data_IF_064075209924
#
_entry.id   IF_064075209924
#
_cell.length_a   1.000
_cell.length_b   1.000
_cell.length_c   1.000
_cell.angle_alpha   90.00
_cell.angle_beta   90.00
_cell.angle_gamma   90.00
#
_symmetry.space_group_name_H-M   'P 1'
#
loop_
_entity.id
_entity.type
_entity.pdbx_description
1 polymer ?
#
# COMPACT_ATOMS: atom_id res chain seq x y z
N UNK A 1 5.48 -7.38 -22.05
CA UNK A 1 4.67 -7.86 -21.43
C UNK A 1 3.63 -7.22 -21.08
N UNK A 2 2.20 -7.18 -20.79
CA UNK A 2 1.09 -6.45 -20.06
C UNK A 2 1.70 -6.69 -18.83
N UNK A 3 1.62 -5.34 -18.30
CA UNK A 3 1.87 -5.23 -16.37
C UNK A 3 0.00 -5.54 -16.52
N UNK A 4 -0.13 -5.74 -15.07
CA UNK A 4 -1.15 -5.84 -14.37
C UNK A 4 -1.19 -4.84 -12.91
N UNK A 5 -2.31 -4.07 -12.79
CA UNK A 5 -1.78 -3.19 -11.42
C UNK A 5 -3.27 -3.66 -11.10
N UNK A 6 -3.13 -3.74 -9.71
CA UNK A 6 -3.81 -4.05 -8.81
C UNK A 6 -4.00 -3.13 -7.26
N UNK A 7 -4.89 -2.58 -7.38
CA UNK A 7 -5.14 -1.68 -6.40
C UNK A 7 -5.77 -2.31 -4.88
N UNK A 8 -5.74 -1.92 -4.25
CA UNK A 8 -6.10 -2.39 -2.35
C UNK A 8 -7.60 -1.14 -2.63
N UNK A 9 -8.64 -1.20 -2.48
CA UNK A 9 -9.51 -0.09 -2.05
C UNK A 9 -9.29 0.13 -0.46
N UNK A 10 -9.26 1.39 -0.63
CA UNK A 10 -8.94 2.19 0.78
C UNK A 10 -10.52 2.08 1.46
N UNK A 11 -10.21 1.47 2.28
CA UNK A 11 -10.56 1.13 3.77
C UNK A 11 -10.59 1.95 5.00
N UNK A 12 -12.36 2.67 5.39
CA UNK A 12 -11.38 3.63 6.58
C UNK A 12 -11.42 2.73 7.84
N UNK A 13 -10.84 3.22 8.99
CA UNK A 13 -10.35 2.45 10.12
C UNK A 13 -11.28 1.76 10.74
N UNK A 14 -12.27 1.86 10.47
CA UNK A 14 -13.61 1.99 11.20
C UNK A 14 -14.62 0.98 10.64
N UNK A 15 -14.61 0.01 10.27
CA UNK A 15 -15.41 -1.27 9.81
C UNK A 15 -16.48 -1.66 11.01
N UNK A 16 -17.12 -1.95 11.65
CA UNK A 16 -18.01 -2.88 12.50
C UNK A 16 -18.11 -4.30 12.26
N UNK A 17 -16.93 -4.78 11.20
CA UNK A 17 -16.68 -5.78 10.99
C UNK A 17 -15.11 -6.15 11.45
N UNK A 18 -15.10 -6.80 12.77
CA UNK A 18 -13.90 -7.07 13.12
C UNK A 18 -13.34 -8.18 11.85
N UNK A 19 -11.74 -7.84 11.76
CA UNK A 19 -10.73 -8.54 11.19
C UNK A 19 -10.81 -8.95 9.44
N UNK A 20 -11.66 -7.91 9.20
CA UNK A 20 -11.42 -7.43 7.59
C UNK A 20 -9.90 -6.35 7.49
N UNK A 21 -9.40 -6.42 7.72
CA UNK A 21 -8.72 -5.27 7.58
C UNK A 21 -6.96 -6.12 6.46
N UNK A 22 -7.38 -6.81 6.54
CA UNK A 22 -6.01 -7.66 5.53
C UNK A 22 -7.14 -8.81 4.36
N UNK A 23 -8.17 -8.62 4.65
CA UNK A 23 -9.30 -9.13 3.46
C UNK A 23 -8.70 -8.45 1.84
N UNK A 24 -8.41 -7.20 2.02
CA UNK A 24 -8.18 -6.45 0.64
C UNK A 24 -6.68 -6.63 0.51
N UNK A 25 -6.03 -6.94 0.88
CA UNK A 25 -4.68 -7.06 0.98
C UNK A 25 -4.27 -9.15 0.46
N UNK A 26 -5.50 -9.56 0.69
CA UNK A 26 -5.59 -11.48 0.48
C UNK A 26 -6.05 -11.04 -0.37
N UNK A 27 -7.35 -10.79 -0.67
CA UNK A 27 -7.78 -10.32 -2.32
C UNK A 27 -7.10 -9.93 -3.66
N UNK A 28 -6.17 -9.24 -2.99
CA UNK A 28 -4.80 -8.74 -4.11
C UNK A 28 -3.89 -9.51 -4.48
N UNK A 29 -4.03 -9.88 -3.60
CA UNK A 29 -2.61 -11.35 -3.79
C UNK A 29 -3.24 -12.64 -3.86
N UNK A 30 -4.26 -13.15 -4.08
CA UNK A 30 -5.00 -13.88 -5.14
C UNK A 30 -4.99 -13.63 -6.45
N UNK A 31 -5.69 -12.36 -6.61
CA UNK A 31 -5.61 -11.78 -8.17
C UNK A 31 -4.28 -11.81 -8.39
N UNK A 32 -3.30 -11.35 -7.77
CA UNK A 32 -1.71 -11.33 -8.45
C UNK A 32 -1.18 -12.86 -8.32
N UNK A 33 -1.30 -13.79 -7.96
CA UNK A 33 -0.88 -15.12 -7.98
C UNK A 33 -1.67 -15.82 -9.26
N UNK A 34 -2.63 -15.42 -9.82
CA UNK A 34 -3.51 -15.74 -10.74
C UNK A 34 -3.20 -15.51 -11.89
N UNK A 35 -2.63 -14.09 -11.67
CA UNK A 35 -1.87 -13.24 -13.03
C UNK A 35 -0.70 -13.95 -13.19
N UNK A 36 0.29 -14.57 -12.44
CA UNK A 36 1.35 -14.48 -12.09
C UNK A 36 1.51 -16.06 -13.10
N UNK A 37 0.79 -16.94 -12.43
CA UNK A 37 0.40 -18.27 -12.78
C UNK A 37 0.36 -18.16 -14.28
N UNK A 38 -0.14 -16.94 -15.03
CA UNK A 38 -0.44 -16.54 -16.61
C UNK A 38 0.48 -16.01 -17.25
N UNK A 39 1.58 -15.74 -16.58
CA UNK A 39 3.01 -15.50 -16.96
C UNK A 39 3.23 -13.87 -16.66
N UNK A 40 2.35 -13.26 -16.70
CA UNK A 40 2.17 -11.30 -16.68
C UNK A 40 3.43 -11.13 -15.50
N UNK A 41 4.14 -9.96 -15.38
CA UNK A 41 4.04 -9.29 -14.35
C UNK A 41 2.80 -8.16 -13.53
N UNK A 42 3.02 -8.31 -12.49
CA UNK A 42 2.20 -7.59 -11.91
C UNK A 42 2.47 -6.44 -10.70
N UNK A 43 1.71 -5.38 -11.04
CA UNK A 43 2.08 -4.23 -10.16
C UNK A 43 1.08 -4.41 -8.89
N UNK A 44 1.12 -4.13 -7.62
CA UNK A 44 0.33 -4.31 -6.31
C UNK A 44 0.29 -2.64 -6.20
N UNK A 45 -0.41 -1.61 -6.10
CA UNK A 45 -0.61 -0.23 -5.51
C UNK A 45 -1.47 -0.71 -4.18
N UNK A 46 -1.20 -0.61 -2.82
CA UNK A 46 -1.77 -0.49 -1.99
C UNK A 46 -0.91 0.55 -0.65
N UNK A 47 -1.31 0.54 0.16
CA UNK A 47 -0.86 1.84 1.36
C UNK A 47 -0.36 0.90 2.38
N UNK A 48 -0.71 -0.31 2.10
CA UNK A 48 0.50 -1.55 3.24
C UNK A 48 1.35 -0.72 3.94
N UNK A 49 0.49 -0.64 5.44
CA UNK A 49 0.77 0.24 6.45
C UNK A 49 1.38 -0.95 7.80
N UNK A 50 1.28 -2.20 7.59
CA UNK A 50 1.10 -3.11 8.58
C UNK A 50 2.40 -3.67 8.28
N UNK A 51 3.11 -4.52 8.80
CA UNK A 51 4.10 -6.00 8.78
C UNK A 51 3.26 -6.91 8.32
N UNK A 52 2.26 -7.28 8.63
CA UNK A 52 1.50 -8.94 8.34
C UNK A 52 0.59 -8.10 7.04
N UNK A 53 0.58 -6.69 7.04
CA UNK A 53 0.03 -6.69 4.97
C UNK A 53 1.19 -7.09 4.04
N UNK A 54 2.77 -6.54 4.62
CA UNK A 54 3.50 -6.50 3.89
C UNK A 54 3.83 -7.93 3.95
N UNK A 55 3.89 -8.89 4.67
CA UNK A 55 4.46 -10.03 4.66
C UNK A 55 3.24 -10.91 3.19
N UNK A 56 2.22 -10.84 3.49
CA UNK A 56 1.49 -11.39 2.54
C UNK A 56 2.12 -11.20 0.79
N UNK A 57 2.44 -10.23 0.13
CA UNK A 57 3.45 -10.08 -0.81
C UNK A 57 4.56 -10.94 -0.81
N UNK A 58 5.35 -10.82 0.06
CA UNK A 58 6.85 -11.53 0.29
C UNK A 58 7.00 -12.65 0.42
N UNK A 59 5.72 -13.17 0.91
CA UNK A 59 5.11 -14.77 1.40
C UNK A 59 5.21 -15.28 -0.29
N UNK A 60 3.96 -14.36 -0.99
CA UNK A 60 3.82 -14.96 -2.32
C UNK A 60 4.60 -14.83 -3.12
N UNK A 61 5.76 -13.70 -2.94
CA UNK A 61 6.83 -13.88 -4.01
C UNK A 61 7.77 -15.12 -3.92
N UNK A 62 7.73 -15.63 -2.89
CA UNK A 62 8.70 -16.33 -2.26
C UNK A 62 8.12 -17.80 -2.48
N UNK A 63 6.66 -17.89 -2.63
CA UNK A 63 5.80 -19.29 -2.40
C UNK A 63 5.96 -19.58 -4.14
N UNK A 64 5.91 -18.61 -4.81
CA UNK A 64 5.97 -18.76 -6.47
C UNK A 64 7.53 -18.47 -7.03
N UNK A 65 8.83 -18.53 -6.05
CA UNK A 65 10.22 -17.66 -7.22
C UNK A 65 10.48 -17.42 -7.56
N UNK A 66 9.75 -15.68 -7.11
CA UNK A 66 9.35 -14.92 -8.45
C UNK A 66 10.52 -13.73 -7.73
N UNK A 67 11.05 -12.60 -8.35
CA UNK A 67 11.44 -11.58 -7.79
C UNK A 67 10.37 -10.34 -7.65
N UNK A 68 10.16 -9.44 -6.40
CA UNK A 68 9.53 -8.91 -5.72
C UNK A 68 10.50 -7.69 -5.85
N UNK A 69 10.51 -6.53 -5.77
CA UNK A 69 10.67 -5.27 -6.19
C UNK A 69 9.55 -4.25 -5.32
N UNK A 70 9.90 -3.98 -3.88
CA UNK A 70 9.22 -2.87 -2.93
C UNK A 70 9.84 -1.50 -3.14
N UNK A 71 8.22 -0.63 -3.56
CA UNK A 71 8.62 0.94 -3.26
C UNK A 71 7.70 1.67 -2.16
N UNK A 72 8.75 1.99 -1.46
CA UNK A 72 7.90 3.35 -0.55
C UNK A 72 8.06 4.72 -0.79
N UNK A 73 6.71 5.00 -1.26
CA UNK A 73 6.10 6.30 -1.75
C UNK A 73 6.37 7.13 -0.52
N UNK A 74 7.33 7.70 -0.37
CA UNK A 74 7.07 9.28 0.53
C UNK A 74 6.97 10.27 0.57
N UNK A 75 6.53 11.06 1.18
CA UNK A 75 6.51 12.76 0.77
C UNK A 75 6.68 13.47 2.52
N UNK A 76 8.60 14.00 2.41
CA UNK A 76 9.12 14.40 3.32
C UNK A 76 8.61 16.00 3.68
N UNK A 77 8.19 16.11 2.80
CA UNK A 77 8.01 17.87 2.94
C UNK A 77 6.41 17.78 3.33
N UNK A 78 6.30 18.56 4.31
CA UNK A 78 4.96 18.05 5.42
C UNK A 78 4.20 19.37 5.03
N UNK A 79 4.50 20.52 4.52
CA UNK A 79 3.42 21.60 3.72
C UNK A 79 2.94 21.05 2.83
N UNK A 80 3.95 20.29 1.48
CA UNK A 80 3.52 19.82 0.93
C UNK A 80 2.62 18.78 0.46
N UNK A 81 3.19 17.90 1.62
CA UNK A 81 1.83 16.75 2.02
C UNK A 81 0.52 17.17 2.19
N UNK A 82 0.34 18.40 2.80
CA UNK A 82 -0.40 18.88 3.91
C UNK A 82 -1.68 19.50 2.93
N UNK A 83 -0.94 20.42 1.94
CA UNK A 83 -1.08 21.38 0.51
C UNK A 83 -1.61 20.02 -0.36
N UNK A 84 -1.16 19.24 -0.99
CA UNK A 84 -1.94 17.77 -1.98
C UNK A 84 -3.24 17.25 -0.87
N UNK A 85 -3.19 16.65 -0.10
CA UNK A 85 -4.49 16.17 0.72
C UNK A 85 -5.22 17.17 0.87
N UNK A 86 -5.29 18.13 1.14
CA UNK A 86 -6.25 19.64 1.28
C UNK A 86 -6.77 20.02 -0.16
N UNK A 87 -6.29 19.60 -0.67
CA UNK A 87 -6.35 19.94 -2.22
C UNK A 87 -7.17 18.46 -2.63
N UNK A 88 -7.05 17.33 -2.69
CA UNK A 88 -7.64 16.35 -3.08
C UNK A 88 -9.02 16.41 -2.41
N UNK A 89 -9.20 16.56 -0.68
CA UNK A 89 -9.79 16.51 0.10
C UNK A 89 -10.95 17.45 -0.82
N UNK A 90 -10.67 18.48 -1.10
CA UNK A 90 -11.27 19.60 -1.87
C UNK A 90 -12.15 19.35 -3.08
N UNK A 91 -11.36 18.97 -3.31
CA UNK A 91 -12.07 18.33 -5.51
C UNK A 91 -13.17 17.04 -5.08
N UNK A 92 -12.82 15.97 -3.92
CA UNK A 92 -13.74 14.75 -3.34
C UNK A 92 -13.55 14.50 -1.77
N UNK A 93 -14.55 15.20 -1.27
CA UNK A 93 -15.07 14.88 0.07
C UNK A 93 -15.06 13.67 0.57
N UNK A 94 -14.61 13.02 -0.55
CA UNK A 94 -14.87 11.35 0.30
C UNK A 94 -13.74 10.72 0.43
N UNK A 95 -12.40 11.32 0.00
CA UNK A 95 -11.20 11.19 0.37
C UNK A 95 -10.65 11.94 1.75
N UNK A 96 -9.82 11.21 2.78
CA UNK A 96 -9.31 11.70 3.79
C UNK A 96 -9.09 12.97 4.08
N UNK A 97 -9.40 13.43 5.08
CA UNK A 97 -8.62 14.87 5.32
C UNK A 97 -7.71 14.79 5.79
N UNK A 98 -6.93 15.85 6.00
CA UNK A 98 -5.58 16.19 6.77
C UNK A 98 -5.52 15.19 8.13
N UNK A 99 -6.64 15.68 8.73
CA UNK A 99 -6.34 15.15 10.42
C UNK A 99 -6.25 13.47 10.42
N UNK A 100 -7.57 13.34 9.22
CA UNK A 100 -7.69 11.46 9.23
C UNK A 100 -6.17 10.83 8.65
N UNK A 101 -5.62 11.56 7.74
CA UNK A 101 -4.26 10.92 7.52
C UNK A 101 -3.19 11.05 8.44
N UNK A 102 -3.30 11.99 9.02
CA UNK A 102 -2.30 12.16 10.21
C UNK A 102 -2.96 10.76 11.02
N UNK A 103 -3.88 10.68 11.65
CA UNK A 103 -4.16 9.71 12.75
C UNK A 103 -3.81 8.43 12.18
N UNK A 104 -3.94 8.20 10.99
CA UNK A 104 -3.92 6.71 10.06
C UNK A 104 -2.51 6.55 10.52
N UNK A 105 -1.66 7.83 9.93
CA UNK A 105 -0.21 7.51 10.11
C UNK A 105 0.75 7.67 11.52
N UNK A 106 -0.06 7.95 12.69
CA UNK A 106 0.31 7.66 13.84
C UNK A 106 -0.54 6.22 14.71
N UNK A 107 -1.15 5.86 14.37
CA UNK A 107 -1.76 4.71 14.85
C UNK A 107 -1.57 3.87 14.24
N UNK A 108 -2.03 3.43 12.70
CA UNK A 108 -1.59 2.20 12.47
C UNK A 108 -0.28 2.51 11.57
N UNK A 109 0.88 3.09 11.36
CA UNK A 109 1.34 2.55 10.25
C UNK A 109 2.58 2.10 11.24
N UNK A 110 3.33 1.02 10.76
CA UNK A 110 4.31 0.18 11.73
C UNK A 110 5.41 0.76 10.81
N UNK A 111 6.72 1.02 11.46
CA UNK A 111 7.76 1.27 10.07
C UNK A 111 8.50 0.39 9.53
N UNK A 112 9.04 0.58 8.61
CA UNK A 112 9.52 -0.64 7.88
C UNK A 112 10.74 -0.66 8.42
N UNK A 113 10.77 -2.32 8.52
CA UNK A 113 11.98 -3.26 8.77
C UNK A 113 12.46 -4.19 8.42
N UNK A 114 13.63 -3.89 7.18
CA UNK A 114 14.18 -4.91 6.37
C UNK A 114 14.17 -6.31 6.91
N UNK A 115 14.37 -6.70 7.86
CA UNK A 115 14.31 -7.82 8.37
C UNK A 115 12.80 -8.71 8.05
N UNK A 116 12.10 -8.28 8.58
CA UNK A 116 10.62 -8.86 8.37
C UNK A 116 9.82 -8.62 7.20
N UNK A 117 10.01 -6.84 6.41
CA UNK A 117 9.11 -6.59 5.28
C UNK A 117 10.68 -6.69 4.06
N UNK A 118 11.39 -6.93 4.48
CA UNK A 118 12.25 -7.03 2.99
C UNK A 118 12.72 -6.08 2.90
N UNK A 119 13.73 -5.94 1.61
CA UNK A 119 14.40 -4.74 1.45
C UNK A 119 13.11 -3.88 0.28
N UNK A 120 13.27 -2.41 -0.19
CA UNK A 120 12.30 -1.12 -0.60
C UNK A 120 13.50 -0.51 -1.34
N UNK A 121 13.22 0.14 -1.89
CA UNK A 121 13.44 1.51 -2.67
C UNK A 121 12.73 2.50 -2.12
N UNK A 122 13.02 3.64 -1.15
CA UNK A 122 12.71 4.55 -1.53
C UNK A 122 12.45 5.93 -1.92
N UNK A 123 10.91 6.11 -2.40
CA UNK A 123 11.15 6.99 -3.38
C UNK A 123 10.56 8.52 -2.94
N UNK A 124 10.74 9.27 -2.67
CA UNK A 124 10.34 11.01 -2.21
C UNK A 124 9.69 11.28 -3.43
N UNK A 125 8.45 11.32 -3.24
CA UNK A 125 7.72 12.12 -4.45
C UNK A 125 7.83 13.94 -4.55
N UNK A 126 8.11 14.24 -3.54
CA UNK A 126 8.08 16.02 -3.70
C UNK A 126 9.37 16.33 -4.78
N UNK A 127 9.77 15.19 -5.30
CA UNK A 127 10.46 15.74 -6.73
C UNK A 127 10.37 15.34 -8.07
N UNK A 128 9.63 16.34 -8.22
CA UNK A 128 8.50 16.09 -9.77
C UNK A 128 9.82 16.32 -10.53
#
# INVERSE_FOLDING_TARGET
MPFTCVSTPWSPPFTPFGDLRDFGYRSASNVAQENLLLGHDVIIDAVNPLHCTRAIFVDLATEMDIHLIQFECVLRDVDLHRRRVSQRHRSDPTTPNWDDVMRCACELYQQWDEDSDGKRVVVDTALD
#
